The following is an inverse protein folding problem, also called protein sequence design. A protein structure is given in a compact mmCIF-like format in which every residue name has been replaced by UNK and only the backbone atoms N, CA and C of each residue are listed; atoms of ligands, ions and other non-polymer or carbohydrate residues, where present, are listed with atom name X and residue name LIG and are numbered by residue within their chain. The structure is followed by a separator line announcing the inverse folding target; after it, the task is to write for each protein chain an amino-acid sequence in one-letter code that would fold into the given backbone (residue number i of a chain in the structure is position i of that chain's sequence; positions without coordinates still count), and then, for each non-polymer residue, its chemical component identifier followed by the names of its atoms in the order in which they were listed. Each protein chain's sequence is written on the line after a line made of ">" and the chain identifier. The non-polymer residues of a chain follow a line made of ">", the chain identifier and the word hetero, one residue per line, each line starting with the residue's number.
data_IF_111248141437
#
_entry.id   IF_111248141437
#
_cell.length_a   1.000
_cell.length_b   1.000
_cell.length_c   1.000
_cell.angle_alpha   90.00
_cell.angle_beta   90.00
_cell.angle_gamma   90.00
#
_symmetry.space_group_name_H-M   'P 1'
#
loop_
_entity.id
_entity.type
_entity.pdbx_description
1 polymer ?
#
# COMPACT_ATOMS: atom_id res chain seq x y z
N UNK A 1 15.22 21.10 -21.60
CA UNK A 1 13.97 20.34 -22.53
C UNK A 1 13.37 19.53 -22.60
N UNK A 2 12.52 19.11 -22.72
CA UNK A 2 10.79 18.72 -22.27
C UNK A 2 11.10 17.24 -22.00
N UNK A 3 10.67 16.42 -20.87
CA UNK A 3 11.27 15.81 -19.68
C UNK A 3 10.09 14.65 -20.75
N UNK A 4 11.17 13.34 -21.20
CA UNK A 4 10.61 12.36 -21.89
C UNK A 4 9.28 11.49 -20.30
N UNK A 5 8.25 11.84 -20.95
CA UNK A 5 7.38 11.02 -20.33
C UNK A 5 6.93 9.72 -20.87
N UNK A 6 7.43 9.18 -21.72
CA UNK A 6 7.10 8.42 -22.21
C UNK A 6 7.14 6.81 -21.09
N UNK A 7 6.29 5.92 -21.39
CA UNK A 7 6.24 4.79 -20.24
C UNK A 7 7.84 4.43 -20.31
N UNK A 8 8.80 3.81 -19.70
CA UNK A 8 9.67 2.60 -20.03
C UNK A 8 9.21 1.48 -19.85
N UNK A 9 8.83 0.30 -21.05
CA UNK A 9 8.48 -0.68 -20.97
C UNK A 9 8.87 -1.64 -19.87
N UNK A 10 7.80 -2.22 -19.16
CA UNK A 10 8.79 -3.57 -18.07
C UNK A 10 9.95 -4.24 -18.59
N UNK A 11 10.35 -4.50 -17.59
CA UNK A 11 11.86 -5.03 -18.14
C UNK A 11 10.87 -7.00 -18.45
N UNK A 12 11.02 -7.15 -19.62
CA UNK A 12 10.75 -8.18 -19.80
C UNK A 12 11.31 -9.90 -20.06
N UNK A 13 12.96 -9.34 -19.27
CA UNK A 13 13.71 -10.58 -19.14
C UNK A 13 13.24 -10.92 -17.87
N UNK A 14 13.63 -12.54 -17.25
CA UNK A 14 13.40 -13.27 -16.00
C UNK A 14 14.99 -13.10 -15.97
N UNK A 15 15.82 -11.71 -14.89
CA UNK A 15 17.23 -12.09 -14.75
C UNK A 15 17.68 -12.90 -13.87
N UNK A 16 16.92 -13.87 -13.44
CA UNK A 16 16.93 -15.05 -12.52
C UNK A 16 17.81 -14.52 -11.06
N UNK A 17 17.35 -13.11 -10.94
CA UNK A 17 18.04 -12.32 -9.74
C UNK A 17 17.18 -11.34 -9.10
N UNK A 18 17.12 -11.05 -7.64
CA UNK A 18 16.68 -10.14 -7.39
C UNK A 18 16.27 -9.00 -7.19
N UNK A 19 15.71 -8.40 -7.46
CA UNK A 19 15.88 -6.94 -7.84
C UNK A 19 16.33 -6.00 -6.50
N UNK A 20 15.44 -6.89 -5.58
CA UNK A 20 15.98 -6.15 -4.10
C UNK A 20 17.31 -6.86 -3.43
N UNK A 21 17.89 -6.33 -2.58
CA UNK A 21 19.31 -7.27 -1.94
C UNK A 21 18.99 -7.91 -0.91
N UNK A 22 18.61 -9.29 -0.51
CA UNK A 22 17.91 -10.17 -0.29
C UNK A 22 19.03 -10.24 1.25
N UNK A 23 19.94 -10.00 1.34
CA UNK A 23 20.97 -9.89 2.22
C UNK A 23 20.41 -9.05 3.13
N UNK A 24 19.96 -7.64 2.66
CA UNK A 24 19.34 -6.27 3.77
C UNK A 24 17.43 -7.14 3.84
N UNK A 25 16.78 -7.88 2.93
CA UNK A 25 15.75 -8.25 3.44
C UNK A 25 15.65 -9.39 4.61
N UNK A 26 16.50 -10.36 4.66
CA UNK A 26 16.67 -11.12 5.40
C UNK A 26 16.82 -10.62 6.87
N UNK A 27 17.83 -9.49 7.21
CA UNK A 27 18.20 -8.77 7.99
C UNK A 27 17.05 -8.38 8.78
N UNK A 28 16.17 -7.13 8.13
CA UNK A 28 14.70 -7.21 8.26
C UNK A 28 14.06 -7.87 9.14
N UNK A 29 13.73 -9.37 8.21
CA UNK A 29 13.21 -10.48 8.59
C UNK A 29 13.69 -11.04 9.86
N UNK A 30 14.43 -11.19 10.12
CA UNK A 30 15.22 -11.36 11.42
C UNK A 30 15.30 -10.71 12.60
N UNK A 31 14.34 -9.23 12.44
CA UNK A 31 14.26 -8.79 13.57
C UNK A 31 13.52 -9.02 13.73
N UNK A 32 12.50 -9.74 13.62
CA UNK A 32 11.26 -10.55 14.42
C UNK A 32 11.98 -11.94 15.15
N UNK A 33 11.78 -11.82 16.56
CA UNK A 33 11.95 -12.81 17.62
C UNK A 33 11.82 -14.21 17.52
N UNK A 34 10.17 -14.28 16.60
CA UNK A 34 9.17 -15.55 16.97
C UNK A 34 10.04 -15.82 15.35
N UNK A 35 10.48 -15.30 14.21
CA UNK A 35 11.24 -16.15 12.66
C UNK A 35 12.62 -16.47 13.06
N UNK A 36 12.58 -18.10 13.05
CA UNK A 36 13.75 -18.88 12.81
C UNK A 36 14.87 -18.82 11.92
N UNK A 37 14.07 -19.24 10.98
CA UNK A 37 14.84 -19.19 9.97
C UNK A 37 13.94 -18.63 8.62
N UNK A 38 14.28 -18.22 7.42
CA UNK A 38 13.67 -17.74 6.41
C UNK A 38 14.68 -17.91 5.01
N UNK A 39 14.01 -18.73 4.24
CA UNK A 39 14.75 -19.20 3.10
C UNK A 39 14.60 -18.18 2.03
N UNK A 40 15.53 -18.25 1.10
CA UNK A 40 15.53 -16.94 0.36
C UNK A 40 14.01 -17.17 -0.62
N UNK A 41 13.82 -17.69 -1.01
CA UNK A 41 12.42 -17.87 -2.01
C UNK A 41 10.98 -17.58 -1.06
N UNK A 42 11.42 -17.58 0.13
CA UNK A 42 10.35 -17.08 1.40
C UNK A 42 10.73 -15.26 1.11
N UNK A 43 11.88 -15.17 1.38
CA UNK A 43 12.39 -13.54 1.52
C UNK A 43 11.78 -12.98 0.18
N UNK A 44 11.72 -13.67 -1.09
CA UNK A 44 11.33 -13.31 -2.63
C UNK A 44 9.89 -13.12 -2.34
N UNK A 45 9.23 -14.02 -1.97
CA UNK A 45 7.77 -13.83 -1.85
C UNK A 45 7.64 -13.06 -1.08
N UNK A 46 7.96 -12.49 -0.02
CA UNK A 46 7.18 -12.12 1.41
C UNK A 46 7.68 -10.08 0.94
N UNK A 47 8.56 -10.33 0.22
CA UNK A 47 9.07 -9.02 -0.57
C UNK A 47 8.38 -8.39 -1.86
N UNK A 48 9.23 -9.23 -2.94
CA UNK A 48 9.28 -8.53 -4.09
C UNK A 48 7.75 -9.27 -4.98
N UNK A 49 7.26 -10.39 -4.83
CA UNK A 49 6.21 -10.08 -4.86
C UNK A 49 4.73 -9.87 -4.20
N UNK A 50 4.97 -9.58 -3.12
CA UNK A 50 4.17 -8.95 -2.21
C UNK A 50 3.93 -7.36 -2.44
N UNK A 51 5.20 -6.41 -2.80
CA UNK A 51 5.20 -5.33 -3.35
C UNK A 51 4.30 -5.18 -5.07
N UNK A 52 4.82 -6.03 -5.93
CA UNK A 52 4.04 -5.75 -7.09
C UNK A 52 2.83 -6.56 -6.81
N UNK A 53 2.02 -7.19 -6.11
CA UNK A 53 0.68 -7.62 -5.57
C UNK A 53 0.11 -5.94 -5.44
N UNK A 54 0.59 -5.90 -4.28
CA UNK A 54 0.31 -3.90 -3.32
C UNK A 54 0.29 -2.87 -4.86
N UNK A 55 1.14 -3.10 -6.08
CA UNK A 55 0.76 -1.78 -6.75
C UNK A 55 0.29 -2.47 -7.72
N UNK A 56 -0.54 -3.17 -8.27
CA UNK A 56 -1.16 -3.84 -8.83
C UNK A 56 -2.49 -3.61 -8.37
N UNK A 57 -2.94 -3.82 -7.14
CA UNK A 57 -3.87 -3.10 -6.23
C UNK A 57 -4.17 -2.06 -6.73
N UNK A 58 -3.38 -1.42 -5.76
CA UNK A 58 -3.59 0.20 -5.96
C UNK A 58 -3.70 0.44 -7.10
N UNK A 59 -3.37 -0.05 -8.62
CA UNK A 59 -3.21 0.41 -10.08
C UNK A 59 -4.80 -0.03 -10.40
N UNK A 60 -5.21 -1.20 -9.43
CA UNK A 60 -6.90 -1.18 -10.13
C UNK A 60 -7.59 -0.40 -9.23
N UNK A 61 -7.28 0.25 -8.49
CA UNK A 61 -8.43 1.31 -7.48
C UNK A 61 -7.87 2.51 -8.48
N UNK A 62 -6.88 3.13 -9.25
CA UNK A 62 -6.79 4.08 -9.96
C UNK A 62 -7.56 3.77 -11.28
N UNK A 63 -8.17 2.67 -11.85
CA UNK A 63 -8.85 2.59 -12.58
C UNK A 63 -10.08 2.55 -12.23
N UNK A 64 -10.49 1.81 -10.96
CA UNK A 64 -12.28 1.87 -10.81
C UNK A 64 -11.97 3.39 -10.58
N UNK A 65 -11.38 4.13 -10.32
CA UNK A 65 -12.37 5.66 -10.03
C UNK A 65 -12.35 6.33 -11.38
N UNK A 66 -13.84 7.15 -10.91
CA UNK A 66 -14.67 7.97 -11.56
C UNK A 66 -14.02 8.27 -12.88
N UNK A 67 -13.03 8.95 -13.00
CA UNK A 67 -12.00 9.24 -13.79
C UNK A 67 -10.85 8.67 -14.24
N UNK A 68 -10.60 7.40 -15.11
CA UNK A 68 -9.43 6.36 -14.73
C UNK A 68 -8.21 7.07 -15.31
N UNK A 69 -7.08 6.59 -14.11
CA UNK A 69 -5.83 7.28 -14.15
C UNK A 69 -4.94 6.48 -14.17
N UNK A 70 -3.43 6.65 -15.27
CA UNK A 70 -2.13 5.57 -15.06
C UNK A 70 -1.70 5.45 -14.18
N UNK A 71 -1.29 6.78 -13.21
CA UNK A 71 -0.93 7.58 -11.94
C UNK A 71 -1.77 6.54 -10.54
N UNK A 72 -0.86 6.17 -10.42
CA UNK A 72 -1.57 5.54 -8.64
C UNK A 72 -0.88 6.92 -7.84
N UNK A 73 -1.73 7.12 -7.21
CA UNK A 73 -1.72 7.97 -5.86
C UNK A 73 -2.21 7.25 -4.67
N UNK A 74 -1.89 8.17 -3.83
CA UNK A 74 -2.09 7.22 -1.88
C UNK A 74 -3.08 7.22 -1.82
N UNK A 75 -4.42 7.52 -2.26
CA UNK A 75 -5.87 7.45 -1.98
C UNK A 75 -6.16 5.94 -2.97
N UNK A 76 -5.62 5.57 -3.60
CA UNK A 76 -5.84 4.20 -4.23
C UNK A 76 -4.79 3.73 -3.25
N UNK A 77 -3.91 3.40 -2.94
CA UNK A 77 -2.83 2.44 -2.20
C UNK A 77 -4.20 2.64 -0.54
N UNK A 78 -4.48 3.61 0.04
CA UNK A 78 -5.64 3.59 1.01
C UNK A 78 -6.86 2.77 0.63
N UNK A 79 -7.40 3.11 -0.73
CA UNK A 79 -8.57 2.25 -1.25
C UNK A 79 -8.21 0.82 -1.53
N UNK A 80 -7.27 0.89 -1.75
CA UNK A 80 -7.02 -1.02 -2.21
C UNK A 80 -6.60 -1.52 -0.42
N UNK A 81 -6.04 -1.03 0.53
CA UNK A 81 -6.11 -1.57 1.82
C UNK A 81 -7.26 -1.61 2.19
N UNK A 82 -8.19 -0.83 2.05
CA UNK A 82 -9.21 -0.75 2.80
C UNK A 82 -10.39 -1.71 1.97
N UNK A 83 -10.17 -2.14 1.15
CA UNK A 83 -11.36 -3.17 0.14
C UNK A 83 -10.42 -4.23 -0.20
N UNK A 84 -9.55 -5.02 0.43
CA UNK A 84 -9.14 -6.38 0.32
C UNK A 84 -8.23 -6.81 1.61
N UNK A 85 -9.19 -7.15 2.77
CA UNK A 85 -9.01 -8.31 3.74
C UNK A 85 -7.84 -8.83 4.18
N UNK A 86 -7.04 -9.35 2.93
CA UNK A 86 -5.81 -9.78 3.06
C UNK A 86 -4.34 -8.57 3.07
N UNK A 87 -5.30 -7.36 2.94
CA UNK A 87 -4.00 -6.32 2.68
C UNK A 87 -4.17 -5.70 4.49
N UNK A 88 -5.54 -5.83 5.84
CA UNK A 88 -5.92 -5.48 6.51
C UNK A 88 -4.97 -5.04 7.19
N UNK A 89 -3.60 -5.95 7.30
CA UNK A 89 -2.55 -5.76 8.27
C UNK A 89 -1.64 -3.98 8.18
N UNK A 90 -1.92 -3.65 6.82
CA UNK A 90 -1.25 -1.95 5.90
C UNK A 90 -2.17 -1.26 6.91
N UNK A 91 -3.66 -1.39 7.49
CA UNK A 91 -4.18 -0.12 8.02
C UNK A 91 -3.73 1.15 8.87
N UNK A 92 -3.09 0.73 9.75
CA UNK A 92 -2.12 1.38 10.58
C UNK A 92 -1.60 2.03 9.17
N UNK A 93 -0.66 1.63 8.32
CA UNK A 93 0.54 2.04 7.98
C UNK A 93 0.29 3.05 6.62
N UNK A 94 -1.02 2.54 6.07
CA UNK A 94 -1.83 3.52 5.32
C UNK A 94 -2.92 3.76 5.74
N UNK A 95 -3.32 4.40 6.23
CA UNK A 95 -4.51 5.46 6.81
C UNK A 95 -5.28 5.88 5.02
N UNK A 96 -6.27 5.41 5.23
CA UNK A 96 -7.61 6.40 4.61
C UNK A 96 -7.24 7.98 5.32
N UNK A 97 -7.31 8.96 4.83
CA UNK A 97 -6.58 10.08 4.67
C UNK A 97 -8.13 10.38 4.28
N UNK A 98 -8.45 11.66 5.53
CA UNK A 98 -9.32 12.87 5.83
C UNK A 98 -8.83 14.08 5.45
N UNK A 99 -9.70 15.40 5.30
CA UNK A 99 -9.36 16.72 5.55
C UNK A 99 -9.72 16.92 6.87
N UNK A 100 -8.67 17.58 7.70
CA UNK A 100 -8.79 18.60 8.92
C UNK A 100 -10.24 18.86 9.19
N UNK A 101 -10.78 19.81 8.05
CA UNK A 101 -12.20 20.49 8.57
C UNK A 101 -13.03 19.54 8.15
N UNK A 102 -13.07 18.65 7.71
CA UNK A 102 -14.27 17.13 7.40
C UNK A 102 -14.12 16.32 9.15
N UNK A 103 -13.14 16.60 9.87
CA UNK A 103 -13.03 15.44 11.05
C UNK A 103 -13.58 16.15 12.12
N UNK A 104 -13.39 17.68 12.33
CA UNK A 104 -13.80 18.97 12.78
C UNK A 104 -15.10 19.32 12.83
N UNK A 105 -15.74 19.12 11.46
CA UNK A 105 -16.95 19.37 11.50
C UNK A 105 -17.84 18.49 11.81
N UNK A 106 -17.44 16.95 11.32
CA UNK A 106 -18.09 15.43 11.77
C UNK A 106 -18.06 15.31 13.30
N UNK A 107 -16.86 15.81 14.28
CA UNK A 107 -16.92 15.96 15.78
C UNK A 107 -17.53 16.85 16.49
N UNK A 108 -17.88 18.12 15.93
CA UNK A 108 -19.01 18.94 16.44
C UNK A 108 -20.60 18.44 16.13
N UNK A 109 -20.62 17.57 14.76
CA UNK A 109 -21.65 16.97 14.37
C UNK A 109 -22.52 15.88 15.24
N UNK A 110 -21.34 14.97 16.06
CA UNK A 110 -21.41 13.95 16.57
C UNK A 110 -21.65 14.43 17.61
N UNK A 111 -20.78 15.67 18.51
CA UNK A 111 -21.20 16.40 19.82
C UNK A 111 -22.24 16.82 20.52
N UNK A 112 -23.13 17.61 18.58
CA UNK A 112 -24.17 18.31 18.73
C UNK A 112 -25.68 17.06 19.08
N UNK A 113 -25.32 15.75 18.28
CA UNK A 113 -26.33 14.68 18.11
C UNK A 113 -25.89 13.87 19.60
N UNK A 114 -24.96 13.82 20.49
CA UNK A 114 -25.10 12.95 21.82
C UNK A 114 -26.35 14.02 22.50
N UNK A 115 -28.14 13.65 23.39
CA UNK A 115 -28.25 14.36 24.38
C UNK A 115 -27.90 13.44 25.60
N UNK A 116 -27.29 14.68 26.18
CA UNK A 116 -26.84 14.45 27.68
C UNK A 116 -27.79 13.39 28.33
N UNK A 117 -27.34 12.23 28.51
CA UNK A 117 -27.73 10.84 29.52
C UNK A 117 -27.86 12.05 31.12
N UNK A 118 -29.24 12.23 30.76
CA UNK A 118 -29.59 12.30 32.14
C UNK A 118 -30.13 11.38 33.27
#
# INVERSE_FOLDING_TARGET
>A
MPYNTTAIPPRKEVTGQPALPLARVKKIIAQDPDISICSSNAAFIITEMFIQHLANEAHNQAKLDRKPRRNVQYKDLANAVAHNDNLEFLEDVIPKTTTYKKIKGQAQATRAASPAKR
#
